data_IF_623164588953
#
_entry.id   IF_623164588953
#
_cell.length_a   1.000
_cell.length_b   1.000
_cell.length_c   1.000
_cell.angle_alpha   90.00
_cell.angle_beta   90.00
_cell.angle_gamma   90.00
#
_symmetry.space_group_name_H-M   'P 1'
#
loop_
_entity.id
_entity.type
_entity.pdbx_description
1 polymer ?
#
# COMPACT_ATOMS: atom_id res chain seq x y z
N UNK A 1 -22.02 15.83 9.64
CA UNK A 1 -20.27 15.38 10.34
C UNK A 1 -19.90 14.88 9.33
N UNK A 2 -18.47 15.31 8.75
CA UNK A 2 -17.56 14.71 7.67
C UNK A 2 -16.38 14.10 8.45
N UNK A 3 -16.26 12.90 8.63
CA UNK A 3 -14.72 12.32 9.29
C UNK A 3 -13.95 11.71 8.13
N UNK A 4 -13.05 12.56 8.32
CA UNK A 4 -11.82 12.34 7.25
C UNK A 4 -10.57 12.35 7.76
N UNK A 5 -9.39 11.24 7.34
CA UNK A 5 -8.26 11.48 8.21
C UNK A 5 -7.16 11.50 6.93
N UNK A 6 -7.66 11.97 5.32
CA UNK A 6 -6.70 12.62 4.36
C UNK A 6 -6.35 13.61 4.57
N UNK A 7 -5.19 14.03 4.22
CA UNK A 7 -4.14 14.96 4.27
C UNK A 7 -4.51 16.10 3.74
N UNK A 8 -5.25 17.60 4.27
CA UNK A 8 -5.42 18.55 3.05
C UNK A 8 -4.31 18.85 2.36
N UNK A 9 -3.37 18.83 2.36
CA UNK A 9 -2.54 19.37 2.17
C UNK A 9 -2.02 19.15 0.69
N UNK A 10 -2.33 18.54 -0.01
CA UNK A 10 -1.80 18.21 -1.41
C UNK A 10 -2.33 18.99 -2.17
N UNK A 11 -3.61 19.33 -2.28
CA UNK A 11 -4.70 20.38 -3.32
C UNK A 11 -5.62 20.57 -3.00
N UNK A 12 -5.68 22.14 -3.05
CA UNK A 12 -6.67 23.09 -2.19
C UNK A 12 -8.07 22.60 -3.13
N UNK A 13 -8.14 21.66 -3.79
CA UNK A 13 -9.38 21.71 -4.61
C UNK A 13 -10.15 20.18 -3.43
N UNK A 14 -9.38 19.62 -2.90
CA UNK A 14 -10.23 18.95 -2.21
C UNK A 14 -10.53 19.27 -0.70
N UNK A 15 -9.92 20.32 -0.40
CA UNK A 15 -10.43 21.34 0.86
C UNK A 15 -11.45 22.64 0.18
N UNK A 16 -11.90 22.67 -1.52
CA UNK A 16 -12.52 23.45 -1.45
C UNK A 16 -14.12 22.62 -1.89
N UNK A 17 -13.90 21.20 -2.42
CA UNK A 17 -14.77 20.55 -2.46
C UNK A 17 -15.61 19.88 -0.80
N UNK A 18 -14.23 19.66 -0.08
CA UNK A 18 -15.07 19.41 1.59
C UNK A 18 -15.83 20.57 2.29
N UNK A 19 -14.97 21.85 2.03
CA UNK A 19 -15.76 23.19 2.37
C UNK A 19 -16.88 23.61 1.51
N UNK A 20 -17.21 23.33 0.25
CA UNK A 20 -18.77 23.99 -0.53
C UNK A 20 -19.39 23.03 0.56
N UNK A 21 -19.57 21.53 0.83
CA UNK A 21 -20.61 20.57 1.55
C UNK A 21 -20.53 20.97 2.87
N UNK A 22 -19.59 21.44 3.66
CA UNK A 22 -19.77 21.36 4.95
C UNK A 22 -20.21 23.36 5.29
N UNK A 23 -19.63 24.18 4.66
CA UNK A 23 -19.77 25.75 4.79
C UNK A 23 -21.04 26.26 3.92
N UNK A 24 -21.80 25.47 3.52
CA UNK A 24 -22.90 26.04 1.98
C UNK A 24 -23.72 27.11 3.11
N UNK A 25 -24.00 27.54 4.46
CA UNK A 25 -24.51 28.55 4.82
C UNK A 25 -23.39 29.58 5.39
N UNK A 26 -24.29 30.75 5.12
CA UNK A 26 -23.80 32.72 5.45
C UNK A 26 -22.16 32.70 4.97
N UNK A 27 -22.27 32.51 3.85
CA UNK A 27 -21.01 32.70 2.72
C UNK A 27 -19.54 32.16 3.39
N UNK A 28 -19.85 31.33 4.66
CA UNK A 28 -18.62 31.16 5.63
C UNK A 28 -17.46 30.23 4.07
N UNK A 29 -17.99 29.36 3.12
CA UNK A 29 -17.14 28.73 2.43
C UNK A 29 -16.31 30.15 1.43
N UNK A 30 -16.53 31.11 1.27
CA UNK A 30 -15.84 31.90 0.52
C UNK A 30 -15.06 32.61 1.21
N UNK A 31 -14.83 33.21 2.47
CA UNK A 31 -14.11 33.26 3.53
C UNK A 31 -12.92 32.41 3.85
N UNK A 32 -12.99 30.78 3.88
CA UNK A 32 -12.55 30.35 4.33
C UNK A 32 -11.55 29.74 2.76
N UNK A 33 -11.91 29.53 1.56
CA UNK A 33 -11.50 29.90 0.63
C UNK A 33 -10.27 30.67 0.58
N UNK A 34 -10.83 32.18 0.88
CA UNK A 34 -10.19 33.47 0.33
C UNK A 34 -8.91 33.12 1.02
N UNK A 35 -8.71 33.00 2.76
CA UNK A 35 -7.65 32.72 3.51
C UNK A 35 -6.91 31.44 3.29
N UNK A 36 -7.35 30.53 2.35
CA UNK A 36 -6.12 29.88 2.03
C UNK A 36 -5.80 29.55 0.68
N UNK A 37 -6.60 30.08 -0.20
CA UNK A 37 -5.80 30.87 -1.67
C UNK A 37 -4.76 32.15 -1.51
N UNK A 38 -4.85 32.84 -0.26
CA UNK A 38 -4.09 33.89 0.31
C UNK A 38 -2.74 32.92 1.02
N UNK A 39 -2.73 31.92 1.65
CA UNK A 39 -1.77 31.17 1.93
C UNK A 39 -1.19 30.61 0.89
N UNK A 40 -1.84 30.11 -0.30
CA UNK A 40 -1.31 29.57 -1.06
C UNK A 40 -0.44 30.04 -2.02
N UNK A 41 -0.82 31.53 -2.36
CA UNK A 41 -0.13 32.28 -2.93
C UNK A 41 1.40 32.66 -2.43
N UNK A 42 1.30 32.30 -1.14
CA UNK A 42 2.79 33.37 -0.65
C UNK A 42 3.35 31.37 -0.24
N UNK A 43 2.83 30.52 -0.60
CA UNK A 43 3.81 28.90 -0.48
C UNK A 43 5.31 29.30 -0.74
N UNK A 44 5.64 29.85 -2.22
CA UNK A 44 6.82 29.67 -2.09
C UNK A 44 7.80 30.60 -1.43
N UNK A 45 7.09 31.80 -0.58
CA UNK A 45 7.68 32.12 0.56
C UNK A 45 7.55 32.09 2.21
N UNK A 46 7.87 30.61 2.37
CA UNK A 46 7.59 29.84 3.62
C UNK A 46 8.22 30.44 4.95
N UNK A 47 9.22 31.51 4.73
CA UNK A 47 9.96 32.20 5.98
C UNK A 47 9.12 33.51 5.85
N UNK A 48 8.83 33.88 5.03
CA UNK A 48 8.11 35.64 5.38
C UNK A 48 7.16 36.01 6.48
N UNK A 49 6.97 37.31 6.67
CA UNK A 49 5.91 37.49 7.74
C UNK A 49 4.72 37.54 7.07
N UNK A 50 4.67 37.80 5.94
CA UNK A 50 3.23 37.69 4.59
C UNK A 50 3.05 35.84 4.75
N UNK A 51 3.92 35.34 4.58
CA UNK A 51 3.39 33.94 4.52
C UNK A 51 2.91 33.09 5.54
N UNK A 52 3.69 33.72 7.24
CA UNK A 52 3.11 33.33 8.39
C UNK A 52 1.30 33.95 8.66
N UNK A 53 1.50 35.47 8.19
CA UNK A 53 0.42 35.73 8.64
C UNK A 53 -1.25 35.23 7.97
N UNK A 54 -0.45 34.74 6.79
CA UNK A 54 -1.88 33.86 5.65
C UNK A 54 -2.02 32.85 6.20
N UNK A 55 -1.15 31.99 6.73
CA UNK A 55 -1.49 30.65 7.01
C UNK A 55 -2.10 30.75 8.86
N UNK A 56 -1.52 31.68 9.56
CA UNK A 56 -2.39 31.91 10.56
C UNK A 56 -4.04 31.84 10.35
N UNK A 57 -4.06 32.76 9.64
CA UNK A 57 -5.27 33.35 8.78
C UNK A 57 -5.89 32.20 8.32
N UNK A 58 -5.41 31.09 7.51
CA UNK A 58 -6.16 30.03 7.12
C UNK A 58 -6.43 29.24 8.19
N UNK A 59 -5.42 28.91 9.17
CA UNK A 59 -5.64 27.63 10.32
C UNK A 59 -6.58 28.18 10.98
N UNK A 60 -7.01 29.70 11.01
CA UNK A 60 -8.46 29.85 12.32
C UNK A 60 -9.43 29.95 11.51
N UNK A 61 -9.56 30.30 9.83
CA UNK A 61 -10.48 30.23 8.94
C UNK A 61 -11.26 28.48 9.03
N UNK A 62 -10.15 27.91 9.24
CA UNK A 62 -10.02 26.19 9.19
C UNK A 62 -10.35 25.46 10.69
N UNK A 63 -9.97 25.92 11.58
CA UNK A 63 -10.04 25.39 12.71
C UNK A 63 -11.41 25.47 13.71
N UNK A 64 -12.68 26.88 12.68
CA UNK A 64 -14.07 27.11 13.57
C UNK A 64 -15.03 25.57 12.70
N UNK A 65 -14.33 24.34 12.24
CA UNK A 65 -15.22 23.63 10.96
C UNK A 65 -14.25 22.70 11.26
N UNK A 66 -13.15 22.18 11.01
CA UNK A 66 -12.09 20.97 10.93
C UNK A 66 -11.45 20.56 12.49
N UNK A 67 -12.01 19.40 12.93
CA UNK A 67 -11.29 19.31 13.77
C UNK A 67 -10.26 18.23 13.25
N UNK A 68 -8.46 18.80 13.88
CA UNK A 68 -7.72 17.80 13.66
C UNK A 68 -7.11 17.91 14.89
N UNK A 69 -6.67 16.47 15.22
CA UNK A 69 -6.30 15.80 16.76
C UNK A 69 -4.95 15.21 16.22
N UNK A 70 -4.12 15.93 15.80
CA UNK A 70 -2.73 15.48 15.39
C UNK A 70 -1.96 15.32 16.67
N UNK A 71 -2.11 13.75 16.61
CA UNK A 71 -1.84 12.55 17.26
C UNK A 71 -2.83 11.99 18.78
N UNK A 72 -3.13 11.27 18.84
CA UNK A 72 -3.97 10.55 19.88
C UNK A 72 -5.72 10.50 19.41
N UNK A 73 -6.14 9.47 18.92
CA UNK A 73 -7.83 9.54 18.97
C UNK A 73 -8.20 8.87 20.11
N UNK A 74 -8.97 9.78 21.18
CA UNK A 74 -9.74 9.09 22.16
C UNK A 74 -10.94 8.29 21.40
N UNK A 75 -11.09 8.29 20.57
CA UNK A 75 -12.13 7.50 20.04
C UNK A 75 -12.55 6.09 20.39
N UNK A 76 -12.30 5.70 21.39
CA UNK A 76 -12.72 4.23 22.13
C UNK A 76 -13.89 4.87 23.53
N UNK A 77 -14.90 4.69 22.79
CA UNK A 77 -15.66 5.59 24.32
C UNK A 77 -15.68 4.01 24.84
N UNK A 78 -15.81 3.69 25.86
CA UNK A 78 -15.71 2.26 26.70
C UNK A 78 -14.45 1.52 27.07
N UNK A 79 -13.69 1.78 26.05
CA UNK A 79 -12.09 0.67 26.78
C UNK A 79 -10.79 1.20 26.60
N UNK A 80 -10.40 0.88 27.72
CA UNK A 80 -8.73 0.96 27.52
C UNK A 80 -8.64 2.89 26.56
N UNK A 81 -8.22 3.96 27.41
CA UNK A 81 -7.28 5.07 27.23
C UNK A 81 -6.05 3.90 26.63
N UNK A 82 -5.79 4.53 25.13
CA UNK A 82 -4.19 3.84 24.31
C UNK A 82 -3.44 5.17 25.58
N UNK A 83 -3.01 4.35 26.45
CA UNK A 83 -1.73 4.91 26.96
C UNK A 83 -0.78 6.09 26.26
N UNK A 84 -0.06 7.02 26.84
CA UNK A 84 0.10 7.78 25.98
C UNK A 84 1.40 7.77 25.47
N UNK A 85 1.76 6.86 25.12
CA UNK A 85 3.50 6.42 25.18
C UNK A 85 3.43 4.79 24.31
N UNK A 86 2.52 4.81 22.79
CA UNK A 86 3.17 3.93 21.40
C UNK A 86 3.72 5.03 21.09
N UNK A 87 5.00 5.06 20.82
CA UNK A 87 5.96 4.96 20.12
C UNK A 87 5.93 5.08 18.53
N UNK A 88 6.48 6.05 17.78
CA UNK A 88 5.76 5.75 16.07
C UNK A 88 6.26 4.38 15.92
N UNK A 89 5.63 3.99 14.74
CA UNK A 89 6.13 2.71 14.15
C UNK A 89 7.44 2.57 13.52
N UNK A 90 8.58 1.90 13.89
CA UNK A 90 9.93 2.38 13.49
C UNK A 90 9.61 1.31 12.24
N UNK A 91 10.76 2.52 11.39
CA UNK A 91 10.60 2.22 9.92
C UNK A 91 11.78 1.93 9.54
N UNK A 92 11.86 0.87 8.81
CA UNK A 92 13.24 0.13 8.35
C UNK A 92 12.98 0.11 6.68
N UNK A 93 13.69 0.71 6.02
CA UNK A 93 13.52 0.71 4.41
C UNK A 93 14.88 -0.05 4.26
N UNK A 94 15.00 -1.19 3.40
CA UNK A 94 15.63 -2.11 2.69
C UNK A 94 15.67 -1.78 1.29
N UNK A 95 16.87 -2.11 0.78
CA UNK A 95 17.10 -1.85 -1.01
C UNK A 95 17.01 -3.14 -1.28
N UNK A 96 16.71 -3.61 -2.48
CA UNK A 96 17.68 -4.78 -3.20
C UNK A 96 17.76 -4.48 -4.79
N UNK A 97 18.91 -4.83 -5.18
CA UNK A 97 19.42 -4.62 -6.21
C UNK A 97 18.58 -5.55 -7.36
N UNK A 98 18.27 -5.24 -8.97
CA UNK A 98 17.68 -5.87 -9.52
C UNK A 98 18.70 -6.80 -10.20
N UNK A 99 18.10 -8.42 -10.02
CA UNK A 99 18.51 -9.87 -10.50
C UNK A 99 19.03 -9.36 -12.14
N UNK A 100 20.60 -10.01 -12.13
CA UNK A 100 21.30 -9.53 -13.57
C UNK A 100 20.82 -10.24 -14.64
N UNK A 101 20.07 -11.30 -14.21
CA UNK A 101 19.78 -12.45 -15.65
C UNK A 101 18.21 -11.36 -15.97
N UNK A 102 17.81 -10.50 -15.13
CA UNK A 102 16.41 -9.99 -15.61
C UNK A 102 16.36 -8.33 -15.97
N UNK A 103 18.16 -7.97 -16.19
CA UNK A 103 18.08 -6.48 -16.28
C UNK A 103 18.01 -5.95 -17.59
N UNK A 104 18.04 -7.05 -18.52
CA UNK A 104 18.07 -7.02 -20.16
C UNK A 104 16.43 -7.00 -20.60
N UNK A 105 15.60 -7.61 -19.85
CA UNK A 105 14.42 -7.32 -19.65
C UNK A 105 13.48 -5.76 -19.48
N UNK A 106 14.12 -5.46 -18.36
CA UNK A 106 13.89 -4.39 -17.47
C UNK A 106 14.82 -3.07 -18.11
N UNK A 107 15.51 -3.02 -19.14
CA UNK A 107 16.47 -1.84 -19.87
C UNK A 107 15.74 -1.71 -20.94
N UNK A 108 15.20 -3.28 -21.76
CA UNK A 108 14.19 -2.98 -23.06
C UNK A 108 13.15 -2.54 -22.83
N UNK A 109 12.03 -2.56 -21.79
CA UNK A 109 11.37 -1.82 -21.51
C UNK A 109 11.16 0.02 -21.03
N UNK A 110 12.91 -0.04 -20.46
CA UNK A 110 13.24 1.54 -20.20
C UNK A 110 13.28 2.10 -21.47
N UNK A 111 13.41 1.80 -22.26
CA UNK A 111 14.88 1.75 -23.43
C UNK A 111 13.11 2.38 -24.60
N UNK A 112 11.97 1.39 -24.20
CA UNK A 112 10.83 1.20 -24.82
C UNK A 112 9.67 2.85 -24.77
N UNK A 113 9.73 2.79 -23.35
CA UNK A 113 9.03 3.70 -22.82
C UNK A 113 9.61 5.11 -22.59
N UNK A 114 10.93 5.46 -23.08
CA UNK A 114 12.00 6.54 -23.23
C UNK A 114 11.67 6.67 -24.58
N UNK A 115 11.68 5.85 -25.41
CA UNK A 115 11.59 6.59 -26.95
C UNK A 115 9.82 6.89 -27.29
N UNK A 116 9.23 5.83 -26.60
CA UNK A 116 7.84 6.43 -26.35
C UNK A 116 7.18 7.62 -26.15
N UNK A 117 7.85 7.95 -25.42
CA UNK A 117 7.76 9.53 -24.56
C UNK A 117 8.24 10.67 -25.65
N UNK A 118 9.37 10.07 -26.27
CA UNK A 118 9.85 11.27 -27.08
C UNK A 118 9.29 11.33 -28.75
N UNK A 119 8.52 10.67 -29.18
CA UNK A 119 7.80 10.13 -29.97
C UNK A 119 6.22 10.94 -29.99
N UNK A 120 5.92 10.69 -28.81
CA UNK A 120 4.56 11.29 -28.43
C UNK A 120 4.48 12.88 -27.91
N UNK A 121 5.97 13.41 -27.57
CA UNK A 121 6.18 14.78 -26.73
C UNK A 121 5.57 14.60 -25.72
N UNK A 122 5.52 13.71 -24.64
CA UNK A 122 4.64 13.24 -23.65
C UNK A 122 5.82 13.89 -22.58
N UNK A 123 5.29 14.74 -21.30
CA UNK A 123 6.17 15.07 -20.17
C UNK A 123 5.65 14.37 -19.00
N UNK A 124 6.36 14.18 -18.44
CA UNK A 124 6.07 13.47 -17.02
C UNK A 124 5.44 14.65 -16.17
N UNK A 125 4.14 14.98 -16.15
CA UNK A 125 3.49 15.42 -15.63
C UNK A 125 2.41 14.72 -14.73
N UNK A 126 1.88 15.46 -13.18
CA UNK A 126 0.36 15.09 -12.87
C UNK A 126 -0.92 14.70 -13.79
N UNK A 127 -0.41 16.00 -14.55
CA UNK A 127 -2.03 16.06 -15.37
C UNK A 127 -1.52 14.89 -16.73
N UNK A 128 -0.83 14.88 -17.19
CA UNK A 128 -0.61 13.97 -18.25
C UNK A 128 -0.32 12.31 -18.32
N UNK A 129 -0.07 12.16 -16.75
CA UNK A 129 0.30 10.80 -16.19
C UNK A 129 -1.03 9.95 -16.82
N UNK A 130 -2.14 9.83 -16.80
CA UNK A 130 -2.99 8.85 -17.12
C UNK A 130 -3.26 9.08 -18.98
N UNK A 131 -2.92 10.13 -19.83
CA UNK A 131 -2.10 9.69 -20.83
C UNK A 131 -1.22 9.39 -20.98
N UNK A 132 -0.21 9.60 -20.65
CA UNK A 132 1.45 8.36 -20.79
C UNK A 132 1.40 6.72 -20.37
N UNK A 133 0.26 6.77 -19.63
CA UNK A 133 -0.28 5.24 -19.01
C UNK A 133 -0.66 4.55 -20.30
N UNK A 134 -2.07 5.34 -21.41
CA UNK A 134 -2.55 5.00 -22.01
C UNK A 134 -1.54 4.92 -23.36
N UNK A 135 -0.97 5.97 -23.78
CA UNK A 135 -0.04 5.87 -25.04
C UNK A 135 1.24 5.98 -25.31
N UNK A 136 2.21 5.64 -24.20
CA UNK A 136 3.48 5.59 -24.00
C UNK A 136 3.43 3.84 -24.16
N UNK A 137 3.84 2.63 -24.86
CA UNK A 137 3.84 1.55 -24.47
C UNK A 137 4.86 0.98 -23.76
N UNK A 138 4.67 0.29 -22.77
CA UNK A 138 5.34 -0.29 -21.89
C UNK A 138 5.15 0.81 -20.78
N UNK A 139 4.57 1.52 -20.77
CA UNK A 139 4.53 2.54 -18.89
C UNK A 139 3.81 2.32 -18.39
N UNK A 140 2.66 1.70 -18.86
CA UNK A 140 1.72 0.92 -17.95
C UNK A 140 2.55 -0.66 -16.93
N UNK A 141 3.01 -1.20 -17.94
CA UNK A 141 3.86 -2.34 -17.27
C UNK A 141 4.80 -1.61 -16.28
N UNK A 142 6.09 -1.08 -16.69
CA UNK A 142 6.63 -0.30 -15.98
C UNK A 142 6.56 0.43 -14.55
N UNK A 143 5.31 0.92 -14.81
CA UNK A 143 4.35 1.34 -13.34
C UNK A 143 3.91 -0.10 -12.27
N UNK A 144 3.21 -0.80 -13.48
CA UNK A 144 2.82 -1.85 -11.93
C UNK A 144 3.88 -3.21 -11.75
N UNK A 145 4.52 -3.31 -12.53
CA UNK A 145 5.57 -4.57 -12.25
C UNK A 145 7.06 -3.84 -11.72
N UNK A 146 7.13 -2.70 -12.36
CA UNK A 146 8.92 -2.46 -11.70
C UNK A 146 9.27 -2.06 -10.69
N UNK A 147 8.45 -2.77 -9.46
CA UNK A 147 9.00 -3.36 -8.36
C UNK A 147 9.25 -4.80 -8.49
N UNK A 148 8.71 -5.53 -9.17
CA UNK A 148 8.93 -7.08 -8.84
C UNK A 148 9.34 -7.58 -10.65
N UNK A 149 10.76 -7.87 -10.85
CA UNK A 149 11.25 -7.55 -11.79
C UNK A 149 11.14 -8.80 -12.96
N UNK A 150 10.68 -9.79 -12.29
CA UNK A 150 10.76 -11.07 -12.68
C UNK A 150 9.34 -11.18 -13.65
N UNK A 151 7.85 -10.33 -12.98
CA UNK A 151 6.78 -9.82 -13.65
C UNK A 151 6.49 -9.05 -15.15
N UNK A 152 7.83 -8.23 -14.80
CA UNK A 152 7.96 -7.66 -15.76
C UNK A 152 8.82 -8.56 -17.39
N UNK A 153 9.13 -9.25 -16.84
CA UNK A 153 9.82 -10.59 -17.62
C UNK A 153 9.15 -11.36 -18.11
N UNK A 154 8.17 -12.27 -17.23
CA UNK A 154 6.97 -12.75 -17.37
C UNK A 154 5.76 -12.39 -18.36
N UNK A 155 5.68 -11.01 -18.55
CA UNK A 155 4.54 -9.92 -19.56
C UNK A 155 5.70 -9.87 -20.35
N UNK A 156 6.96 -9.35 -20.60
CA UNK A 156 7.11 -9.65 -21.80
C UNK A 156 7.76 -10.84 -22.92
N UNK A 157 7.37 -11.64 -22.39
CA UNK A 157 7.89 -13.26 -22.67
C UNK A 157 6.40 -13.91 -22.94
N UNK A 158 5.38 -13.17 -22.27
CA UNK A 158 3.96 -13.50 -22.69
C UNK A 158 3.11 -12.49 -22.84
N UNK A 159 2.61 -11.42 -23.71
CA UNK A 159 1.48 -10.61 -23.43
C UNK A 159 0.57 -11.42 -22.87
N UNK A 160 -0.14 -12.31 -23.03
CA UNK A 160 -1.25 -12.74 -21.99
C UNK A 160 -0.91 -13.34 -20.54
N UNK A 161 0.22 -12.68 -20.00
CA UNK A 161 0.14 -12.77 -18.86
C UNK A 161 -0.65 -12.03 -17.64
N UNK A 162 -1.15 -12.50 -16.84
CA UNK A 162 -2.26 -11.93 -15.93
C UNK A 162 -1.49 -10.85 -14.90
N UNK A 163 -1.62 -9.49 -15.59
CA UNK A 163 -0.63 -8.75 -14.98
C UNK A 163 -1.95 -7.48 -14.76
N UNK A 164 -3.27 -7.38 -14.87
CA UNK A 164 -3.93 -6.28 -15.27
C UNK A 164 -5.13 -6.55 -14.39
N UNK A 165 -6.12 -6.08 -13.44
CA UNK A 165 -7.11 -6.20 -13.15
C UNK A 165 -7.90 -7.49 -13.52
N UNK A 166 -8.78 -7.93 -12.53
CA UNK A 166 -9.72 -8.59 -13.10
C UNK A 166 -9.01 -10.54 -13.49
N UNK A 167 -8.07 -10.49 -14.49
CA UNK A 167 -6.95 -11.53 -14.70
C UNK A 167 -6.42 -11.71 -13.32
N UNK A 168 -5.83 -10.98 -12.96
CA UNK A 168 -5.01 -11.77 -11.38
C UNK A 168 -5.97 -11.81 -10.31
N UNK A 169 -6.92 -11.46 -10.28
CA UNK A 169 -8.08 -12.69 -9.46
C UNK A 169 -8.70 -13.44 -9.88
N UNK A 170 -8.99 -13.79 -11.28
CA UNK A 170 -8.86 -15.08 -11.63
C UNK A 170 -8.01 -16.19 -11.36
N UNK A 171 -6.66 -15.93 -11.67
CA UNK A 171 -5.73 -16.58 -11.46
C UNK A 171 -5.41 -16.98 -10.16
N UNK A 172 -5.37 -16.15 -9.02
CA UNK A 172 -5.62 -16.19 -7.59
C UNK A 172 -6.85 -17.80 -7.44
N UNK A 173 -7.79 -16.80 -7.67
CA UNK A 173 -9.09 -18.35 -7.55
C UNK A 173 -8.75 -19.51 -8.12
N UNK A 174 -8.02 -19.42 -9.37
CA UNK A 174 -7.39 -20.78 -10.00
C UNK A 174 -6.24 -21.35 -8.67
N UNK A 175 -5.21 -20.42 -8.41
CA UNK A 175 -4.01 -21.40 -7.71
C UNK A 175 -4.68 -21.54 -6.60
N UNK A 176 -6.08 -20.97 -5.92
CA UNK A 176 -6.59 -21.76 -4.87
C UNK A 176 -7.40 -22.64 -4.86
N UNK A 177 -7.79 -23.15 -6.41
CA UNK A 177 -8.76 -23.81 -6.17
C UNK A 177 -8.04 -25.68 -6.49
N UNK A 178 -7.92 -26.22 -5.70
CA UNK A 178 -6.93 -27.65 -5.41
C UNK A 178 -7.10 -28.41 -7.15
N UNK A 179 -8.52 -28.32 -7.80
CA UNK A 179 -8.40 -28.90 -9.04
C UNK A 179 -7.84 -28.04 -10.01
N UNK A 180 -7.58 -26.98 -10.32
CA UNK A 180 -7.68 -25.80 -11.08
C UNK A 180 -6.13 -24.95 -10.38
N UNK A 181 -5.42 -25.64 -9.77
CA UNK A 181 -4.17 -24.83 -9.11
C UNK A 181 -2.85 -25.00 -10.04
N UNK A 182 -2.78 -25.88 -10.91
CA UNK A 182 -2.01 -25.78 -12.30
C UNK A 182 -2.20 -25.10 -13.20
N UNK A 183 -3.26 -24.54 -13.20
CA UNK A 183 -3.97 -23.83 -14.24
C UNK A 183 -2.92 -22.16 -13.74
N UNK A 184 -2.79 -22.38 -12.77
CA UNK A 184 -2.47 -20.31 -12.51
C UNK A 184 -1.08 -20.11 -12.93
N UNK A 185 -0.92 -19.10 -14.52
CA UNK A 185 0.20 -18.71 -14.96
C UNK A 185 1.51 -18.59 -13.80
N UNK A 186 0.78 -17.30 -12.44
CA UNK A 186 2.11 -17.34 -11.68
C UNK A 186 2.52 -18.56 -11.11
N UNK A 187 2.03 -19.41 -10.36
CA UNK A 187 2.25 -20.44 -9.82
C UNK A 187 3.40 -21.34 -11.10
N UNK A 188 3.05 -21.73 -12.50
CA UNK A 188 3.79 -22.20 -13.58
C UNK A 188 5.05 -21.41 -13.61
N UNK A 189 4.79 -20.06 -13.51
CA UNK A 189 6.26 -19.02 -13.54
C UNK A 189 7.05 -18.80 -12.37
N UNK A 190 6.67 -18.99 -11.18
CA UNK A 190 7.07 -18.49 -9.45
C UNK A 190 8.88 -18.33 -10.06
N UNK A 191 9.43 -19.56 -10.44
CA UNK A 191 10.69 -19.56 -10.18
C UNK A 191 11.39 -18.27 -10.95
N UNK A 192 10.76 -18.14 -12.36
CA UNK A 192 10.95 -16.83 -13.48
C UNK A 192 10.64 -15.44 -12.18
N UNK A 193 9.58 -15.78 -11.96
CA UNK A 193 8.66 -14.02 -11.07
C UNK A 193 9.95 -14.00 -9.54
N UNK A 194 10.35 -15.10 -9.36
CA UNK A 194 11.50 -15.01 -7.79
C UNK A 194 13.12 -15.21 -8.10
N UNK A 195 13.27 -15.84 -9.06
CA UNK A 195 14.26 -16.33 -9.19
C UNK A 195 15.88 -15.27 -8.89
N UNK A 196 16.94 -15.74 -8.27
CA UNK A 196 17.77 -14.98 -7.18
C UNK A 196 17.25 -12.98 -7.26
N UNK A 197 16.20 -13.15 -6.65
CA UNK A 197 15.80 -11.63 -6.38
C UNK A 197 15.71 -12.04 -4.94
N UNK A 198 16.50 -11.09 -3.87
CA UNK A 198 16.87 -11.22 -2.59
C UNK A 198 15.55 -10.65 -1.93
N UNK A 199 15.00 -9.74 -2.48
CA UNK A 199 13.74 -9.03 -1.90
C UNK A 199 12.89 -10.19 -1.71
N UNK A 200 12.28 -11.15 -2.45
CA UNK A 200 11.65 -12.47 -1.68
C UNK A 200 12.28 -12.95 -0.97
N UNK A 201 13.63 -13.67 -0.85
CA UNK A 201 14.31 -14.15 0.74
C UNK A 201 14.32 -13.50 1.68
N UNK A 202 14.12 -11.90 2.08
CA UNK A 202 14.16 -11.13 2.87
C UNK A 202 12.77 -11.53 3.56
N UNK A 203 11.77 -11.14 2.46
CA UNK A 203 10.37 -11.07 3.15
C UNK A 203 9.86 -12.38 3.09
N UNK A 204 10.55 -13.81 3.28
CA UNK A 204 10.52 -15.09 3.71
C UNK A 204 10.82 -14.89 5.21
N UNK A 205 12.07 -14.45 5.14
CA UNK A 205 12.86 -14.36 6.46
C UNK A 205 12.18 -13.79 7.41
N UNK A 206 11.87 -12.25 6.82
CA UNK A 206 10.00 -11.88 8.18
C UNK A 206 9.35 -12.54 8.71
N UNK A 207 8.57 -13.31 7.27
CA UNK A 207 7.26 -14.08 7.62
C UNK A 207 8.11 -15.56 8.64
N UNK A 208 9.13 -15.87 8.70
CA UNK A 208 9.95 -16.75 9.36
C UNK A 208 10.12 -16.46 10.82
N UNK A 209 10.90 -15.50 11.07
CA UNK A 209 10.82 -15.14 12.32
C UNK A 209 9.23 -14.85 12.64
N UNK A 210 8.94 -13.78 12.57
CA UNK A 210 7.28 -13.49 12.55
C UNK A 210 6.92 -14.43 12.90
N UNK A 211 6.54 -15.68 12.53
CA UNK A 211 5.80 -17.14 12.95
C UNK A 211 6.79 -17.56 14.86
N UNK A 212 8.25 -17.33 14.76
CA UNK A 212 9.20 -17.59 16.02
C UNK A 212 8.90 -16.13 16.98
N UNK A 213 7.59 -15.19 16.80
CA UNK A 213 7.36 -14.08 18.28
C UNK A 213 8.71 -13.47 17.84
N UNK A 214 9.40 -12.96 16.76
CA UNK A 214 10.71 -12.34 16.55
C UNK A 214 10.39 -11.21 15.67
N UNK A 215 11.07 -10.29 15.40
CA UNK A 215 11.35 -8.66 14.83
C UNK A 215 12.39 -9.10 14.30
N UNK A 216 12.60 -9.70 12.68
CA UNK A 216 13.53 -9.74 12.14
C UNK A 216 15.10 -8.94 12.68
N UNK A 217 15.12 -7.46 12.26
CA UNK A 217 15.36 -6.33 12.48
C UNK A 217 16.16 -6.00 13.61
N UNK A 218 15.14 -6.73 14.47
CA UNK A 218 15.41 -6.63 16.23
C UNK A 218 16.13 -8.06 17.27
N UNK A 219 17.06 -8.04 16.82
CA UNK A 219 17.58 -9.58 17.54
C UNK A 219 17.38 -9.14 18.87
N UNK A 220 17.85 -8.03 19.15
CA UNK A 220 17.88 -7.94 20.98
C UNK A 220 16.20 -7.70 21.63
N UNK A 221 15.37 -7.58 20.94
CA UNK A 221 14.14 -7.30 21.36
C UNK A 221 13.74 -8.68 22.14
N UNK A 222 12.76 -8.32 23.01
CA UNK A 222 11.74 -9.77 23.85
C UNK A 222 11.08 -10.26 22.72
N UNK A 223 11.61 -11.81 22.59
CA UNK A 223 10.65 -12.70 21.91
C UNK A 223 9.19 -12.64 22.60
N UNK A 224 8.58 -12.63 21.46
CA UNK A 224 6.73 -12.81 21.91
C UNK A 224 6.26 -14.24 21.89
N UNK A 225 6.03 -14.73 23.07
CA UNK A 225 5.23 -15.89 23.39
C UNK A 225 4.06 -16.30 22.24
N UNK A 226 3.70 -15.17 21.52
CA UNK A 226 2.61 -15.46 20.48
C UNK A 226 3.57 -14.89 18.94
N UNK A 227 2.94 -16.17 17.96
CA UNK A 227 3.43 -15.34 16.52
C UNK A 227 2.78 -14.16 16.08
N UNK A 228 4.12 -13.23 15.35
CA UNK A 228 3.80 -12.19 14.98
C UNK A 228 2.83 -12.13 13.73
N UNK A 229 1.95 -11.55 13.81
CA UNK A 229 0.94 -11.30 12.51
C UNK A 229 1.74 -10.05 11.11
N UNK A 230 1.63 -10.14 9.89
CA UNK A 230 1.66 -9.38 9.28
C UNK A 230 0.72 -9.21 8.20
N UNK A 231 0.40 -7.45 8.07
CA UNK A 231 0.47 -7.18 6.97
C UNK A 231 0.85 -6.63 5.81
N UNK A 232 0.91 -7.24 4.92
CA UNK A 232 1.78 -7.21 3.36
C UNK A 232 0.81 -5.86 2.17
N UNK A 233 1.10 -4.25 1.95
CA UNK A 233 0.72 -3.51 1.29
C UNK A 233 1.15 -4.14 0.05
N UNK A 234 0.78 -3.86 -0.96
CA UNK A 234 1.52 -3.32 -2.27
C UNK A 234 0.53 -2.15 -3.35
N UNK A 235 1.02 -1.41 -3.67
CA UNK A 235 0.33 -0.41 -4.97
C UNK A 235 -0.98 -1.70 -6.12
N UNK A 236 -0.26 -2.74 -6.75
CA UNK A 236 -0.92 -3.26 -7.70
C UNK A 236 -1.50 -5.04 -7.21
N UNK A 237 -2.58 -5.46 -7.50
CA UNK A 237 -2.53 -6.50 -7.49
C UNK A 237 -2.11 -7.87 -7.80
N UNK A 238 -1.01 -7.82 -8.86
CA UNK A 238 -0.36 -8.55 -9.99
C UNK A 238 1.55 -8.53 -9.05
N UNK A 239 1.49 -7.46 -7.75
CA UNK A 239 2.76 -7.82 -7.52
C UNK A 239 2.28 -8.62 -5.55
N UNK A 240 1.08 -8.17 -5.37
CA UNK A 240 0.53 -9.23 -4.42
C UNK A 240 0.21 -10.67 -4.71
N UNK A 241 -0.22 -10.83 -6.00
CA UNK A 241 -0.17 -12.03 -6.54
C UNK A 241 0.94 -12.83 -6.23
N UNK A 242 2.19 -12.27 -7.01
CA UNK A 242 3.62 -12.64 -6.81
C UNK A 242 3.96 -12.69 -5.40
N UNK A 243 3.61 -12.19 -4.51
CA UNK A 243 3.87 -11.96 -2.98
C UNK A 243 3.11 -13.52 -2.55
N UNK A 244 1.94 -13.23 -2.71
CA UNK A 244 1.14 -14.58 -2.04
C UNK A 244 1.40 -15.74 -2.71
N UNK A 245 1.98 -15.89 -3.67
CA UNK A 245 2.08 -17.37 -3.94
C UNK A 245 3.44 -17.84 -3.48
N UNK A 246 4.49 -16.92 -3.71
CA UNK A 246 5.75 -17.19 -3.11
C UNK A 246 5.82 -17.55 -1.73
N UNK A 247 4.95 -16.55 -1.06
CA UNK A 247 5.16 -17.29 0.40
C UNK A 247 4.07 -18.00 0.88
N UNK A 248 2.96 -18.60 0.18
CA UNK A 248 2.05 -19.95 0.10
C UNK A 248 3.08 -21.40 -0.25
N UNK A 249 3.85 -20.98 -1.39
CA UNK A 249 4.79 -22.07 -1.55
C UNK A 249 5.83 -22.59 -0.47
N UNK A 250 6.86 -20.85 -0.05
CA UNK A 250 7.66 -21.20 0.82
C UNK A 250 7.72 -21.17 2.05
N UNK A 251 6.38 -20.71 2.47
CA UNK A 251 6.32 -20.36 4.27
C UNK A 251 5.01 -20.78 4.54
N UNK A 252 4.40 -22.26 4.00
CA UNK A 252 3.38 -22.91 4.47
C UNK A 252 3.48 -23.13 6.01
N UNK A 253 4.64 -23.47 6.03
CA UNK A 253 4.62 -24.25 7.56
C UNK A 253 5.09 -23.60 8.69
N UNK A 254 5.35 -22.17 8.44
CA UNK A 254 5.43 -20.68 9.01
C UNK A 254 4.17 -19.78 9.06
N UNK A 255 3.53 -19.75 8.02
CA UNK A 255 2.34 -19.28 8.09
C UNK A 255 1.06 -19.44 7.36
N UNK A 256 0.01 -18.80 7.69
CA UNK A 256 -1.64 -18.77 7.06
C UNK A 256 -1.38 -17.08 5.96
N UNK A 257 -1.02 -17.87 4.88
CA UNK A 257 -1.20 -16.23 4.00
C UNK A 257 -2.21 -16.43 3.00
N UNK A 258 -2.90 -15.45 3.65
CA UNK A 258 -4.21 -14.80 2.58
C UNK A 258 -4.05 -13.62 1.53
N UNK A 259 -4.71 -13.60 0.64
CA UNK A 259 -4.66 -12.43 -0.15
C UNK A 259 -5.71 -11.81 -0.53
N UNK A 260 -5.92 -10.67 -0.38
CA UNK A 260 -7.24 -9.93 -0.16
C UNK A 260 -7.35 -8.76 -1.14
N UNK A 261 -8.02 -8.90 -2.17
CA UNK A 261 -8.18 -8.26 -3.67
C UNK A 261 -9.25 -7.74 -4.10
N UNK A 262 -9.69 -7.02 -5.03
CA UNK A 262 -10.89 -5.88 -5.31
C UNK A 262 -11.48 -6.66 -5.85
N UNK A 263 -12.01 -8.46 -6.28
CA UNK A 263 -12.63 -8.94 -6.63
C UNK A 263 -13.79 -9.56 -5.07
N UNK A 264 -13.33 -9.14 -3.74
CA UNK A 264 -13.91 -9.75 -2.57
C UNK A 264 -14.91 -8.52 -2.34
N UNK A 265 -15.61 -8.79 -2.20
CA UNK A 265 -17.07 -8.06 -1.91
C UNK A 265 -16.37 -7.75 -0.32
N UNK A 266 -16.95 -6.32 0.02
CA UNK A 266 -16.79 -5.53 1.43
C UNK A 266 -17.22 -6.73 2.39
N UNK A 267 -18.68 -7.07 2.21
CA UNK A 267 -18.63 -8.05 2.96
C UNK A 267 -18.41 -9.03 3.27
N UNK A 268 -17.92 -10.33 2.32
CA UNK A 268 -16.94 -11.33 2.69
C UNK A 268 -15.83 -11.02 3.19
N UNK A 269 -15.25 -9.52 2.50
CA UNK A 269 -13.80 -9.83 3.17
C UNK A 269 -13.42 -8.91 4.60
N UNK A 270 -14.72 -8.31 5.30
CA UNK A 270 -14.98 -8.24 7.02
C UNK A 270 -15.03 -9.18 7.29
N UNK A 271 -16.08 -10.30 6.94
CA UNK A 271 -16.06 -11.56 7.60
C UNK A 271 -14.69 -12.14 7.86
N UNK A 272 -14.12 -12.43 6.56
CA UNK A 272 -13.07 -12.76 6.68
C UNK A 272 -11.75 -12.88 7.41
N UNK A 273 -11.75 -11.14 7.23
CA UNK A 273 -10.96 -10.75 8.24
C UNK A 273 -11.48 -10.69 10.23
N UNK A 274 -12.90 -11.19 10.70
CA UNK A 274 -13.33 -11.04 11.52
C UNK A 274 -12.71 -12.69 12.01
N UNK A 275 -12.63 -13.82 11.04
CA UNK A 275 -12.52 -15.17 10.80
C UNK A 275 -10.75 -15.13 11.16
N UNK A 276 -9.60 -14.37 10.90
CA UNK A 276 -8.64 -14.16 10.77
C UNK A 276 -8.44 -13.78 12.44
N UNK A 277 -8.88 -12.62 12.66
CA UNK A 277 -8.66 -11.75 14.13
C UNK A 277 -8.93 -13.08 14.80
N UNK A 278 -10.11 -13.54 15.25
CA UNK A 278 -10.33 -14.76 15.70
C UNK A 278 -9.78 -16.16 15.62
N UNK A 279 -9.20 -15.98 14.47
CA UNK A 279 -7.97 -17.40 14.73
C UNK A 279 -6.40 -16.58 15.14
N UNK A 280 -6.25 -15.40 15.06
CA UNK A 280 -5.17 -15.02 15.87
C UNK A 280 -5.07 -15.47 17.17
N UNK A 281 -6.32 -15.25 17.99
CA UNK A 281 -6.32 -15.42 19.15
C UNK A 281 -6.40 -17.11 19.82
N UNK A 282 -5.27 -16.99 20.56
CA UNK A 282 -4.42 -18.65 20.91
C UNK A 282 -3.75 -19.17 20.02
N UNK A 283 -3.17 -18.75 19.32
CA UNK A 283 -1.80 -18.74 18.67
C UNK A 283 -0.50 -18.73 19.40
N UNK A 284 0.22 -20.13 19.42
CA UNK A 284 1.27 -19.69 20.16
C UNK A 284 2.54 -20.03 20.18
N UNK A 285 3.78 -19.72 20.07
CA UNK A 285 5.49 -20.05 19.61
C UNK A 285 5.52 -21.65 20.32
N UNK A 286 5.51 -21.99 21.11
CA UNK A 286 5.68 -23.05 21.92
C UNK A 286 4.97 -24.27 21.10
N UNK A 287 3.94 -24.01 20.90
CA UNK A 287 2.64 -25.54 20.18
C UNK A 287 3.36 -24.95 18.71
N UNK A 288 4.08 -24.33 18.04
CA UNK A 288 4.34 -24.40 16.84
C UNK A 288 2.99 -23.81 15.84
N UNK A 289 2.44 -22.39 16.70
CA UNK A 289 1.28 -21.68 16.37
C UNK A 289 2.06 -20.84 14.86
N UNK A 290 1.21 -20.69 13.76
CA UNK A 290 1.55 -19.92 12.78
C UNK A 290 1.60 -18.53 12.63
N UNK A 291 2.64 -17.81 12.39
CA UNK A 291 1.88 -16.30 11.64
C UNK A 291 0.67 -16.20 10.61
N UNK A 292 -0.17 -14.99 10.69
CA UNK A 292 -1.36 -14.82 9.27
C UNK A 292 -0.47 -13.78 8.81
N UNK A 293 -0.94 -14.28 7.32
CA UNK A 293 -0.04 -13.06 6.59
C UNK A 293 -1.43 -12.60 5.68
N UNK A 294 -1.24 -11.69 5.94
CA UNK A 294 -2.40 -10.80 5.00
C UNK A 294 -1.84 -10.06 4.19
N UNK A 295 -2.20 -9.69 2.90
CA UNK A 295 -1.93 -9.57 1.50
C UNK A 295 -2.50 -8.87 0.96
N UNK A 296 -2.63 -7.51 0.10
CA UNK A 296 -3.94 -6.62 -0.06
C UNK A 296 -2.83 -5.33 -0.69
N UNK A 297 -4.06 -4.49 -1.13
CA UNK A 297 -3.65 -3.48 -2.03
C UNK A 297 -3.71 -2.04 -0.99
N UNK A 298 -3.10 -0.94 -1.69
CA UNK A 298 -3.56 0.28 -0.80
C UNK A 298 -5.02 0.70 -1.58
N UNK A 299 -5.20 0.62 -2.68
CA UNK A 299 -6.53 0.80 -3.08
C UNK A 299 -7.70 0.13 -2.99
N UNK A 300 -7.93 -0.98 -2.15
CA UNK A 300 -8.94 -1.56 -1.88
C UNK A 300 -9.59 -0.74 -0.64
N UNK A 301 -11.05 -0.33 -1.30
CA UNK A 301 -11.82 0.62 -0.59
C UNK A 301 -12.52 0.01 0.52
N UNK A 302 -12.69 0.65 1.62
CA UNK A 302 -13.27 -0.61 2.98
C UNK A 302 -12.53 -0.93 3.67
N UNK A 303 -11.40 -0.79 3.82
CA UNK A 303 -10.65 -1.10 5.02
C UNK A 303 -10.68 -0.21 5.92
N UNK A 304 -10.66 -0.13 7.13
CA UNK A 304 -10.70 0.37 7.83
C UNK A 304 -9.13 0.55 9.05
N UNK A 305 -7.95 0.84 9.26
CA UNK A 305 -7.26 0.82 9.74
C UNK A 305 -6.95 -0.45 11.11
N UNK A 306 -7.98 -0.49 11.48
CA UNK A 306 -8.99 -0.91 12.62
C UNK A 306 -9.19 -2.77 12.24
N UNK A 307 -9.23 -2.97 11.19
CA UNK A 307 -9.24 -4.51 10.44
C UNK A 307 -8.52 -5.26 10.75
N UNK A 308 -7.26 -4.45 10.84
CA UNK A 308 -6.10 -4.72 10.98
C UNK A 308 -5.39 -4.99 12.43
N UNK A 309 -5.97 -4.68 13.49
CA UNK A 309 -5.65 -4.39 14.65
C UNK A 309 -4.49 -5.58 15.61
N UNK A 310 -4.65 -6.78 14.56
CA UNK A 310 -4.11 -8.55 14.97
C UNK A 310 -3.08 -8.39 14.14
N UNK A 311 -2.17 -7.53 13.18
CA UNK A 311 -0.96 -7.53 12.95
C UNK A 311 -0.43 -6.88 13.47
N UNK A 312 1.07 -7.36 14.12
CA UNK A 312 1.88 -6.60 14.58
C UNK A 312 3.03 -5.80 13.60
N UNK A 313 3.35 -6.74 12.59
CA UNK A 313 4.24 -6.08 11.19
C UNK A 313 3.63 -5.64 10.05
N UNK A 314 4.11 -4.81 9.43
CA UNK A 314 3.24 -4.12 8.39
C UNK A 314 5.17 -4.25 7.14
N UNK A 315 5.08 -4.93 6.05
CA UNK A 315 5.38 -5.10 4.80
C UNK A 315 4.79 -4.24 3.73
N UNK A 316 5.70 -3.28 3.04
CA UNK A 316 5.18 -2.74 2.19
C UNK A 316 6.14 -2.62 1.04
N UNK A 317 5.59 -2.99 0.20
CA UNK A 317 6.39 -3.73 -1.23
C UNK A 317 6.27 -2.64 -2.62
N UNK A 318 7.02 -1.94 -2.70
CA UNK A 318 6.98 -0.59 -3.79
C UNK A 318 6.75 0.31 -2.87
N UNK A 319 6.79 1.56 -3.23
CA UNK A 319 6.09 2.80 -2.75
C UNK A 319 4.38 3.15 -2.92
N UNK A 320 3.61 3.18 -2.26
CA UNK A 320 2.08 3.78 -2.23
C UNK A 320 2.32 5.02 -3.19
N UNK A 321 1.43 5.36 -4.11
CA UNK A 321 1.81 6.68 -4.79
C UNK A 321 1.14 7.44 -4.13
N UNK A 322 1.92 7.82 -3.01
CA UNK A 322 1.38 8.99 -2.70
C UNK A 322 2.67 10.28 -2.93
N UNK A 323 2.95 10.57 -4.06
CA UNK A 323 3.50 11.14 -4.93
C UNK A 323 5.36 11.69 -4.41
N UNK A 324 5.86 11.31 -4.65
CA UNK A 324 6.94 12.13 -5.16
C UNK A 324 6.47 13.43 -6.25
N UNK A 325 5.93 14.25 -5.67
CA UNK A 325 6.15 15.57 -5.82
C UNK A 325 6.02 16.62 -4.92
#
# INVERSE_FOLDING_TARGET
>A
MFLSATPAIKDLSDLEMASSIINRQQGQHAKVMAALRLADRHSDEMNSPSYKDAIHAACRAVETWMISRAGYSPMLDQGHRISASHPPPDTITMRFNTPEELRHALSETIDNVRGGMMENNARVDPAAFEHVMMSVKGAALMLKAGSVPGLQACVTADNNFPYNMGRVEEDIQAYNDAERRSDSVYLRNLDLLTRNDPMFVEMADIVRQASQGRVASRPDHEVSSSPLHVILFTQHPCSAAVAYIYLRENCDRQADVVCLLSDTKPAARAEKLGELRLSSQGRSVDKGGKSIVVITTFRLGGFGLNDFVFCNLMIQMGEPQRRLV
#
